data_IF_488885137502
#
_entry.id   IF_488885137502
#
_cell.length_a   1.000
_cell.length_b   1.000
_cell.length_c   1.000
_cell.angle_alpha   90.00
_cell.angle_beta   90.00
_cell.angle_gamma   90.00
#
_symmetry.space_group_name_H-M   'P 1'
#
loop_
_entity.id
_entity.type
_entity.pdbx_description
1 polymer ?
#
# COMPACT_ATOMS: atom_id res chain seq x y z
N UNK A 1 -53.26 40.32 23.46
CA UNK A 1 -52.30 41.22 23.62
C UNK A 1 -50.88 40.67 23.75
N UNK A 2 -49.94 40.78 23.19
CA UNK A 2 -49.22 41.24 22.17
C UNK A 2 -48.12 40.46 21.12
N UNK A 3 -48.84 40.66 19.89
CA UNK A 3 -47.92 40.21 19.13
C UNK A 3 -46.32 41.33 18.97
N UNK A 4 -45.16 40.48 18.90
CA UNK A 4 -43.80 41.08 18.63
C UNK A 4 -43.18 40.18 17.36
N UNK A 5 -43.12 41.16 16.67
CA UNK A 5 -42.59 40.57 15.45
C UNK A 5 -41.11 40.69 15.22
N UNK A 6 -39.99 39.98 14.60
CA UNK A 6 -38.95 39.46 14.43
C UNK A 6 -38.80 39.91 12.45
N UNK A 7 -38.38 41.07 12.68
CA UNK A 7 -38.27 41.64 11.42
C UNK A 7 -36.85 40.63 11.08
N UNK A 8 -36.71 39.35 9.66
CA UNK A 8 -35.61 38.98 9.21
C UNK A 8 -35.45 40.03 7.60
N UNK A 9 -33.93 40.68 7.81
CA UNK A 9 -33.50 41.13 6.68
C UNK A 9 -33.40 40.11 5.32
N UNK A 10 -34.15 39.81 4.51
CA UNK A 10 -34.06 38.73 3.35
C UNK A 10 -33.14 39.48 2.43
N UNK A 11 -31.29 38.56 2.27
CA UNK A 11 -30.54 39.01 1.30
C UNK A 11 -31.33 38.22 0.15
N UNK A 12 -31.49 38.59 -0.95
CA UNK A 12 -31.82 38.18 -2.30
C UNK A 12 -30.68 38.35 -2.75
N UNK A 13 -30.08 36.92 -3.14
CA UNK A 13 -28.87 36.64 -4.00
C UNK A 13 -29.31 36.39 -5.28
N UNK A 14 -29.30 36.94 -6.17
CA UNK A 14 -29.67 37.00 -7.55
C UNK A 14 -29.22 35.84 -8.15
N UNK A 15 -29.74 34.64 -8.71
CA UNK A 15 -28.82 33.67 -9.17
C UNK A 15 -28.58 33.97 -10.79
N UNK A 16 -28.07 34.30 -11.56
CA UNK A 16 -27.35 34.69 -13.40
C UNK A 16 -27.61 33.02 -13.35
N UNK A 17 -28.52 32.70 -14.24
CA UNK A 17 -28.39 31.20 -14.64
C UNK A 17 -27.46 31.23 -15.91
N UNK A 18 -26.43 31.20 -15.80
CA UNK A 18 -25.22 30.41 -16.72
C UNK A 18 -25.66 29.82 -17.39
N UNK A 19 -26.26 29.70 -18.44
CA UNK A 19 -26.89 28.70 -19.54
C UNK A 19 -25.39 28.47 -20.31
N UNK A 20 -25.10 27.30 -19.76
CA UNK A 20 -23.56 26.48 -20.53
C UNK A 20 -24.44 25.54 -21.50
N UNK A 21 -24.31 26.23 -22.62
CA UNK A 21 -24.45 24.82 -24.05
C UNK A 21 -23.47 23.94 -23.22
N UNK A 22 -24.57 22.24 -23.30
CA UNK A 22 -23.89 21.13 -23.26
C UNK A 22 -22.85 20.83 -24.44
N UNK A 23 -21.45 20.84 -24.38
CA UNK A 23 -20.78 20.29 -24.86
C UNK A 23 -20.99 18.52 -24.83
N UNK A 24 -21.60 18.08 -25.19
CA UNK A 24 -21.31 16.71 -25.47
C UNK A 24 -20.07 16.41 -25.32
N UNK A 25 -19.22 15.76 -23.76
CA UNK A 25 -18.10 15.33 -23.97
C UNK A 25 -17.88 13.85 -24.68
N UNK A 26 -17.76 13.68 -25.86
CA UNK A 26 -17.20 12.49 -26.41
C UNK A 26 -16.07 11.81 -25.37
N UNK A 27 -17.07 10.36 -24.98
CA UNK A 27 -16.77 9.64 -23.76
C UNK A 27 -15.65 9.46 -23.92
N UNK A 28 -14.35 9.88 -23.71
CA UNK A 28 -12.70 9.20 -24.01
C UNK A 28 -12.50 8.13 -22.90
N UNK A 29 -13.24 7.49 -22.97
CA UNK A 29 -13.01 6.07 -22.26
C UNK A 29 -11.42 4.92 -22.28
N UNK A 30 -10.75 5.92 -23.69
CA UNK A 30 -9.65 5.01 -23.88
C UNK A 30 -8.44 5.40 -23.36
N UNK A 31 -8.29 6.24 -22.49
CA UNK A 31 -7.08 6.72 -22.00
C UNK A 31 -6.17 6.12 -20.91
N UNK A 32 -6.89 5.59 -19.95
CA UNK A 32 -6.41 4.58 -18.63
C UNK A 32 -5.05 4.23 -18.47
N UNK A 33 -3.99 4.32 -18.36
CA UNK A 33 -2.80 3.55 -18.38
C UNK A 33 -2.96 2.96 -17.00
N UNK A 34 -2.08 1.61 -17.18
CA UNK A 34 -1.52 1.03 -15.87
C UNK A 34 -0.35 0.10 -16.48
N UNK A 35 0.61 0.14 -15.25
CA UNK A 35 1.74 -0.31 -15.03
C UNK A 35 2.02 -1.58 -14.75
N UNK A 36 0.99 -2.14 -13.60
CA UNK A 36 1.20 -3.56 -12.77
C UNK A 36 1.05 -4.73 -13.64
N UNK A 37 0.01 -4.25 -14.77
CA UNK A 37 0.22 -6.11 -15.29
C UNK A 37 1.00 -7.06 -15.98
N UNK A 38 1.90 -5.80 -16.41
CA UNK A 38 3.22 -6.11 -17.19
C UNK A 38 4.54 -5.59 -16.94
N UNK A 39 4.41 -4.69 -15.94
CA UNK A 39 5.76 -4.08 -15.76
C UNK A 39 6.35 -2.83 -16.53
N UNK A 40 5.02 -2.72 -17.36
CA UNK A 40 5.40 -1.20 -18.37
C UNK A 40 4.31 -0.33 -18.79
N UNK A 41 3.85 0.53 -18.73
CA UNK A 41 2.76 1.46 -19.34
C UNK A 41 2.12 0.96 -20.11
N UNK A 42 1.08 0.88 -20.30
CA UNK A 42 -0.05 0.26 -21.57
C UNK A 42 -1.63 0.60 -21.33
N UNK A 43 -2.09 0.55 -22.21
CA UNK A 43 -4.09 1.20 -21.39
C UNK A 43 -4.15 -0.43 -21.36
N UNK A 44 -5.23 -0.44 -20.16
CA UNK A 44 -6.05 -0.97 -19.38
C UNK A 44 -6.55 -1.84 -20.01
N UNK A 45 -7.11 -1.82 -21.33
CA UNK A 45 -7.93 -2.57 -22.50
C UNK A 45 -7.24 -3.35 -22.78
N UNK A 46 -5.68 -3.37 -22.90
CA UNK A 46 -4.98 -4.44 -23.27
C UNK A 46 -3.91 -4.84 -22.39
N UNK A 47 -4.21 -4.12 -21.02
CA UNK A 47 -3.59 -5.41 -19.64
C UNK A 47 -3.56 -6.81 -19.61
N UNK A 48 -2.49 -7.66 -19.42
CA UNK A 48 -2.81 -9.08 -19.28
C UNK A 48 -3.73 -9.43 -17.12
N UNK A 49 -4.14 -8.65 -17.51
CA UNK A 49 -4.84 -9.12 -16.12
C UNK A 49 -6.12 -8.88 -15.76
N UNK A 50 -6.70 -9.31 -14.71
CA UNK A 50 -8.08 -8.38 -14.25
C UNK A 50 -7.73 -7.39 -13.63
N UNK A 51 -7.60 -6.17 -14.01
CA UNK A 51 -7.06 -4.59 -13.45
C UNK A 51 -8.20 -3.92 -12.64
N UNK A 52 -8.38 -3.30 -11.90
CA UNK A 52 -9.34 -2.10 -11.48
C UNK A 52 -8.06 -1.13 -10.79
N UNK A 53 -8.61 -0.09 -11.29
CA UNK A 53 -8.01 1.43 -11.35
C UNK A 53 -8.51 2.53 -10.70
N UNK A 54 -8.30 2.69 -9.66
CA UNK A 54 -8.91 4.14 -8.43
C UNK A 54 -8.30 4.94 -8.65
N UNK A 55 -8.71 6.57 -9.27
CA UNK A 55 -8.07 7.59 -9.48
C UNK A 55 -7.74 8.28 -8.78
N UNK A 56 -7.18 9.30 -8.45
CA UNK A 56 -6.98 10.17 -7.46
C UNK A 56 -8.42 10.73 -7.48
N UNK A 57 -8.99 11.24 -8.20
CA UNK A 57 -10.26 12.07 -8.48
C UNK A 57 -11.64 11.51 -7.73
N UNK A 58 -11.75 9.46 -7.30
CA UNK A 58 -11.92 9.16 -7.11
C UNK A 58 -11.96 8.49 -5.63
N UNK A 59 -10.57 8.67 -5.22
CA UNK A 59 -9.79 9.09 -3.77
C UNK A 59 -9.89 10.53 -3.22
N UNK A 60 -10.38 11.53 -3.97
CA UNK A 60 -10.84 12.96 -3.42
C UNK A 60 -12.17 12.70 -2.68
N UNK A 61 -13.36 12.13 -3.38
CA UNK A 61 -14.68 11.76 -3.61
C UNK A 61 -15.29 11.30 -2.10
N UNK A 62 -14.10 10.66 -1.60
CA UNK A 62 -14.38 10.00 -0.32
C UNK A 62 -13.35 9.94 0.83
N UNK A 63 -13.83 9.80 2.24
CA UNK A 63 -12.80 9.99 3.45
C UNK A 63 -11.99 8.68 3.22
N UNK A 64 -10.86 8.89 2.66
CA UNK A 64 -9.90 7.92 2.70
C UNK A 64 -8.49 8.30 3.49
N UNK A 65 -8.61 7.14 4.69
CA UNK A 65 -7.94 7.52 5.83
C UNK A 65 -6.24 6.43 5.72
N UNK A 66 -7.05 5.53 5.39
CA UNK A 66 -6.11 4.09 4.89
C UNK A 66 -6.02 3.08 3.36
N UNK A 67 -5.34 2.59 2.80
CA UNK A 67 -5.53 1.81 2.24
C UNK A 67 -6.46 0.48 1.96
N UNK A 68 -7.47 0.40 3.45
CA UNK A 68 -8.75 -0.25 3.30
C UNK A 68 -9.56 0.59 2.91
N UNK A 69 -9.93 1.72 3.67
CA UNK A 69 -10.80 2.73 2.75
C UNK A 69 -10.92 3.28 1.67
N UNK A 70 -9.32 3.22 0.46
CA UNK A 70 -9.88 3.30 -0.43
C UNK A 70 -9.93 1.93 -1.60
N UNK A 71 -9.53 0.90 -1.38
CA UNK A 71 -9.81 -0.44 -2.09
C UNK A 71 -10.97 -0.98 -1.47
N UNK A 72 -11.44 -0.68 -0.62
CA UNK A 72 -12.67 -1.71 -0.02
C UNK A 72 -14.06 -1.94 -0.80
N UNK A 73 -14.10 -0.61 -1.98
CA UNK A 73 -15.16 -0.64 -2.68
C UNK A 73 -14.93 -1.31 -4.21
N UNK A 74 -13.88 -2.15 -4.39
CA UNK A 74 -13.28 -2.66 -5.62
C UNK A 74 -13.78 -4.23 -5.18
N UNK A 75 -14.00 -4.90 -6.69
CA UNK A 75 -14.86 -5.94 -6.62
C UNK A 75 -14.07 -7.10 -6.62
N UNK A 76 -14.21 -8.13 -5.84
CA UNK A 76 -13.33 -8.79 -5.29
C UNK A 76 -12.47 -9.14 -4.26
N UNK A 77 -12.62 -7.61 -3.46
CA UNK A 77 -11.65 -7.34 -2.22
C UNK A 77 -12.66 -7.18 -1.16
N UNK A 78 -12.25 -7.88 0.03
CA UNK A 78 -12.74 -7.87 0.83
C UNK A 78 -12.28 -7.26 2.41
N UNK A 79 -12.46 -7.34 3.50
CA UNK A 79 -11.90 -6.48 4.58
C UNK A 79 -11.90 -7.99 5.63
N UNK A 80 -10.90 -8.69 6.10
CA UNK A 80 -10.97 -9.54 7.09
C UNK A 80 -10.17 -8.98 8.64
N UNK A 81 -9.89 -9.49 9.54
CA UNK A 81 -9.29 -9.02 10.83
C UNK A 81 -9.84 -8.37 11.50
N UNK A 82 -11.13 -7.48 11.26
CA UNK A 82 -11.96 -6.90 12.12
C UNK A 82 -11.65 -5.57 12.33
N UNK A 83 -12.01 -4.98 13.07
CA UNK A 83 -11.74 -3.58 13.47
C UNK A 83 -10.31 -3.56 14.40
N UNK A 84 -9.84 -3.91 15.13
CA UNK A 84 -8.66 -4.49 15.39
C UNK A 84 -7.38 -4.46 14.47
N UNK A 85 -7.10 -5.33 13.58
CA UNK A 85 -6.01 -5.66 12.59
C UNK A 85 -7.34 -6.10 11.32
N UNK A 86 -7.56 -5.10 10.68
CA UNK A 86 -8.37 -4.66 9.31
C UNK A 86 -7.22 -5.22 8.30
N UNK A 87 -7.12 -6.32 7.10
CA UNK A 87 -6.44 -6.57 6.19
C UNK A 87 -7.30 -7.08 4.96
N UNK A 88 -6.45 -6.72 3.53
CA UNK A 88 -7.11 -6.60 2.80
C UNK A 88 -7.75 -7.92 2.08
N UNK A 89 -7.81 -8.75 1.62
CA UNK A 89 -8.06 -10.11 1.32
C UNK A 89 -8.82 -9.94 -0.19
N UNK A 90 -8.05 -10.99 -1.48
CA UNK A 90 -8.23 -10.44 -2.75
C UNK A 90 -9.03 -12.35 -3.58
N UNK A 91 -10.00 -12.53 -3.65
CA UNK A 91 -10.51 -13.38 -4.05
C UNK A 91 -10.87 -14.61 -3.16
N UNK A 92 -11.32 -14.17 -1.91
CA UNK A 92 -11.15 -14.95 -1.10
C UNK A 92 -10.07 -15.22 -0.33
N UNK A 93 -8.60 -15.02 -0.55
CA UNK A 93 -7.33 -15.39 0.09
C UNK A 93 -7.32 -14.03 0.98
N UNK A 94 -6.40 -14.51 2.06
CA UNK A 94 -5.97 -13.81 3.21
C UNK A 94 -4.84 -12.43 2.87
N UNK A 95 -4.83 -11.34 3.37
CA UNK A 95 -3.69 -10.51 2.98
C UNK A 95 -2.43 -10.84 3.10
N UNK A 96 -2.04 -12.14 3.87
CA UNK A 96 -0.92 -13.23 2.91
C UNK A 96 -0.46 -12.71 2.02
N UNK A 97 -1.29 -13.10 1.03
CA UNK A 97 -1.39 -13.19 -0.58
C UNK A 97 -1.87 -12.13 -1.22
N UNK A 98 -1.92 -10.76 -0.47
CA UNK A 98 -1.64 -9.38 -1.33
C UNK A 98 -0.92 -8.77 -1.02
N UNK A 99 -0.34 -8.51 -2.08
CA UNK A 99 1.11 -7.76 -2.30
C UNK A 99 1.36 -6.62 -2.39
N UNK A 100 1.56 -5.39 -1.49
CA UNK A 100 1.09 -3.78 -1.56
C UNK A 100 2.68 -3.44 -2.00
N UNK A 101 2.67 -2.49 -2.96
CA UNK A 101 3.55 -2.12 -3.98
C UNK A 101 3.26 -0.42 -3.46
N UNK A 102 4.75 0.60 -3.60
CA UNK A 102 4.42 1.67 -3.83
C UNK A 102 5.08 2.03 -4.97
N UNK A 103 4.93 2.28 -6.04
CA UNK A 103 5.63 2.96 -7.27
C UNK A 103 6.05 1.48 -7.38
N UNK A 104 5.43 0.54 -7.34
CA UNK A 104 5.96 -0.82 -8.13
C UNK A 104 7.19 -1.27 -6.87
N UNK A 105 7.59 -0.55 -5.88
CA UNK A 105 8.09 -0.93 -4.49
C UNK A 105 7.51 -1.63 -3.25
N UNK A 106 8.17 -2.97 -2.96
CA UNK A 106 7.61 -3.50 -2.29
C UNK A 106 7.15 -2.75 -1.24
N UNK A 107 6.08 -2.97 0.14
CA UNK A 107 6.16 -2.92 1.67
C UNK A 107 5.93 -4.23 1.85
N UNK A 108 6.61 -4.71 2.67
CA UNK A 108 7.01 -5.56 3.56
C UNK A 108 7.22 -5.45 5.15
N UNK A 109 6.12 -5.25 6.01
CA UNK A 109 6.41 -5.27 7.27
C UNK A 109 6.15 -5.99 8.39
N UNK A 110 5.14 -7.08 7.22
CA UNK A 110 4.24 -8.31 8.27
C UNK A 110 5.22 -8.84 9.10
N UNK A 111 6.28 -9.30 8.63
CA UNK A 111 7.25 -10.21 9.50
C UNK A 111 7.51 -9.65 11.30
N UNK A 112 7.70 -8.04 11.28
CA UNK A 112 7.53 -7.56 12.82
C UNK A 112 6.62 -7.79 13.70
N UNK A 113 5.34 -8.31 13.03
CA UNK A 113 4.40 -9.21 14.04
C UNK A 113 4.75 -10.70 14.45
N UNK A 114 4.66 -10.83 15.95
CA UNK A 114 4.82 -12.45 16.71
C UNK A 114 3.91 -13.21 15.60
N UNK A 115 2.75 -12.57 16.17
CA UNK A 115 1.24 -13.48 16.29
C UNK A 115 0.28 -12.74 15.20
N UNK A 116 0.14 -13.90 13.56
CA UNK A 116 -0.62 -12.83 12.55
C UNK A 116 -0.41 -12.13 11.78
N UNK A 117 -0.47 -12.00 10.96
CA UNK A 117 -0.30 -11.09 9.74
C UNK A 117 -0.94 -9.70 9.09
N UNK A 118 -1.84 -9.33 9.97
CA UNK A 118 -2.74 -8.48 9.47
C UNK A 118 -2.43 -6.94 10.20
N UNK A 119 -3.23 -5.87 9.82
CA UNK A 119 -3.35 -4.88 10.56
C UNK A 119 -2.56 -3.67 10.20
N UNK A 120 -1.98 -3.12 9.78
CA UNK A 120 -0.77 -1.87 9.78
C UNK A 120 -0.34 -1.56 8.16
N UNK A 121 -0.05 -2.72 7.61
CA UNK A 121 0.64 -2.06 6.24
C UNK A 121 -0.43 -0.96 5.43
N UNK A 122 -1.30 -1.38 5.39
CA UNK A 122 -2.33 -0.84 4.93
C UNK A 122 -2.66 0.27 5.66
N UNK A 123 -1.59 1.23 6.27
CA UNK A 123 -2.16 2.67 7.17
C UNK A 123 -0.44 3.25 6.99
N UNK A 124 0.41 2.50 6.17
CA UNK A 124 1.88 3.08 5.09
C UNK A 124 1.62 4.17 3.94
N UNK A 125 0.38 4.28 3.53
CA UNK A 125 0.44 4.61 2.12
C UNK A 125 0.56 6.55 2.44
N UNK A 126 1.18 6.54 1.30
CA UNK A 126 0.86 8.28 0.83
C UNK A 126 -0.12 8.89 1.31
N UNK A 127 -0.40 10.17 1.34
CA UNK A 127 -1.66 10.95 1.37
C UNK A 127 -2.19 10.56 0.20
N UNK A 128 -3.46 11.26 0.13
CA UNK A 128 -4.34 10.81 -0.72
C UNK A 128 -3.72 12.44 -2.32
N UNK A 129 -3.67 13.40 -1.45
CA UNK A 129 -3.03 14.57 -2.20
C UNK A 129 -2.06 13.75 -3.14
N UNK A 130 -0.86 13.08 -2.71
CA UNK A 130 0.42 12.55 -3.11
C UNK A 130 -0.17 11.52 -4.12
N UNK A 131 -1.27 11.03 -4.25
CA UNK A 131 -1.78 9.36 -5.26
C UNK A 131 -2.07 9.90 -6.51
N UNK A 132 -1.59 9.50 -7.29
CA UNK A 132 -2.24 9.62 -8.76
C UNK A 132 -3.35 8.81 -9.05
N UNK A 133 -2.97 7.07 -8.70
CA UNK A 133 -4.09 6.69 -9.00
C UNK A 133 -3.32 5.14 -7.54
N UNK A 134 -4.47 3.96 -7.87
CA UNK A 134 -4.55 2.83 -7.54
C UNK A 134 -4.76 2.10 -7.90
N UNK A 135 -3.33 0.99 -8.81
CA UNK A 135 -3.66 -0.53 -9.39
C UNK A 135 -4.12 -1.59 -8.60
N UNK A 136 -5.02 -2.43 -8.59
CA UNK A 136 -5.52 -3.21 -8.28
C UNK A 136 -5.78 -4.50 -8.73
N UNK A 137 -4.45 -5.86 -8.93
CA UNK A 137 -4.86 -6.79 -10.19
C UNK A 137 -5.26 -7.80 -8.85
N UNK A 138 -6.14 -8.38 -9.67
CA UNK A 138 -7.08 -9.64 -8.83
C UNK A 138 -6.75 -11.11 -9.53
N UNK A 139 -6.11 -12.12 -8.73
CA UNK A 139 -5.33 -13.27 -9.56
C UNK A 139 -3.75 -13.21 -9.23
N UNK A 140 -3.13 -14.16 -9.69
CA UNK A 140 -1.59 -14.73 -9.28
C UNK A 140 -0.54 -13.79 -10.37
N UNK A 141 0.40 -12.92 -10.37
CA UNK A 141 1.29 -11.79 -10.25
C UNK A 141 2.36 -12.59 -10.20
N UNK A 142 2.76 -13.66 -9.69
CA UNK A 142 4.14 -13.75 -8.98
C UNK A 142 4.85 -13.95 -9.98
N UNK A 143 4.67 -14.21 -11.70
CA UNK A 143 5.64 -13.96 -12.47
C UNK A 143 6.83 -13.16 -12.96
N UNK A 144 5.82 -11.81 -12.66
CA UNK A 144 6.50 -10.49 -12.41
C UNK A 144 7.21 -10.34 -10.92
N UNK A 145 6.12 -10.25 -9.97
CA UNK A 145 6.58 -9.78 -8.53
C UNK A 145 7.13 -11.00 -7.39
N UNK A 146 7.23 -12.02 -8.28
CA UNK A 146 7.29 -13.07 -7.21
C UNK A 146 6.53 -13.52 -5.61
N UNK A 147 7.09 -13.92 -4.70
CA UNK A 147 6.29 -14.03 -3.29
C UNK A 147 5.43 -12.62 -2.97
N UNK A 148 4.46 -13.43 -2.62
CA UNK A 148 2.87 -13.01 -2.07
C UNK A 148 1.55 -12.48 -2.98
N UNK A 149 2.51 -12.38 -4.39
CA UNK A 149 1.58 -12.16 -5.77
C UNK A 149 0.44 -12.84 -5.85
N UNK A 150 -0.30 -14.26 -4.81
CA UNK A 150 -0.99 -14.82 -5.53
C UNK A 150 -2.84 -14.61 -5.50
N UNK A 151 -2.89 -13.69 -4.38
CA UNK A 151 -4.55 -13.17 -4.50
C UNK A 151 -4.81 -11.94 -5.74
N UNK A 152 -3.74 -11.49 -5.14
CA UNK A 152 -3.08 -9.98 -6.10
C UNK A 152 -2.41 -9.17 -5.29
N UNK A 153 -2.15 -8.23 -6.53
CA UNK A 153 -1.15 -6.96 -6.38
C UNK A 153 -1.78 -5.62 -6.29
N UNK A 154 -2.02 -4.40 -5.20
CA UNK A 154 -2.34 -3.27 -4.80
C UNK A 154 -0.94 -2.47 -5.14
N UNK A 155 -0.78 -1.91 -6.36
CA UNK A 155 0.43 -0.57 -6.41
C UNK A 155 -0.40 0.89 -6.32
N UNK A 156 0.45 1.12 -5.30
CA UNK A 156 -0.07 2.79 -4.95
C UNK A 156 1.10 3.50 -5.87
N UNK A 157 0.26 4.50 -6.99
CA UNK A 157 1.03 5.47 -8.09
C UNK A 157 1.39 6.06 -7.38
N UNK A 158 1.85 7.23 -6.98
CA UNK A 158 2.28 8.43 -6.45
C UNK A 158 1.99 9.40 -7.75
N UNK A 159 2.24 10.38 -7.53
CA UNK A 159 2.04 11.67 -8.39
C UNK A 159 3.74 11.91 -9.10
N UNK A 160 4.30 11.99 -10.32
CA UNK A 160 5.20 12.32 -10.71
C UNK A 160 5.70 13.40 -10.02
N UNK A 161 7.42 13.33 -10.03
CA UNK A 161 7.81 14.71 -9.66
C UNK A 161 8.20 15.62 -10.52
N UNK A 162 7.38 16.70 -10.87
CA UNK A 162 6.99 18.42 -11.09
C UNK A 162 8.38 18.99 -11.35
N UNK A 163 9.14 18.84 -12.47
CA UNK A 163 10.05 19.39 -12.63
C UNK A 163 10.32 21.11 -13.58
N UNK A 164 9.27 20.97 -13.54
CA UNK A 164 8.92 22.66 -14.41
C UNK A 164 8.42 23.36 -13.80
N UNK A 165 7.71 23.23 -12.78
CA UNK A 165 6.96 24.41 -11.69
C UNK A 165 6.59 23.79 -10.44
N UNK A 166 6.69 24.53 -9.30
CA UNK A 166 5.73 24.16 -7.88
C UNK A 166 4.28 23.60 -8.36
N UNK A 167 4.34 22.71 -7.71
CA UNK A 167 2.59 22.39 -7.64
C UNK A 167 2.31 21.91 -5.68
N UNK A 168 1.21 22.32 -5.62
CA UNK A 168 0.81 21.80 -3.95
C UNK A 168 -0.61 22.05 -3.48
N UNK A 169 -1.32 21.02 -2.74
CA UNK A 169 -1.84 20.47 -2.55
C UNK A 169 -1.67 20.64 -0.47
N UNK A 170 -2.99 21.10 0.04
CA UNK A 170 -2.84 20.82 1.42
C UNK A 170 -4.83 20.27 1.51
N UNK A 171 -4.61 18.95 1.81
CA UNK A 171 -5.85 18.74 2.29
C UNK A 171 -6.18 18.78 3.63
N UNK A 172 -7.44 19.38 4.20
CA UNK A 172 -8.01 19.20 5.33
C UNK A 172 -9.22 18.51 5.76
N UNK A 173 -9.40 17.68 6.11
CA UNK A 173 -10.69 16.63 6.19
C UNK A 173 -10.78 15.95 7.46
N UNK A 174 -12.57 15.65 7.97
CA UNK A 174 -12.72 14.75 8.96
C UNK A 174 -14.19 13.97 9.17
N UNK A 175 -14.40 13.17 10.26
CA UNK A 175 -15.30 12.43 10.12
C UNK A 175 -16.02 12.68 11.73
N UNK A 176 -17.29 13.45 11.75
CA UNK A 176 -18.20 13.49 12.94
C UNK A 176 -18.94 12.82 12.45
N UNK A 177 -18.92 12.11 13.74
CA UNK A 177 -20.26 10.22 14.08
C UNK A 177 -21.16 11.03 14.40
N UNK A 178 -22.51 10.94 14.15
CA UNK A 178 -23.55 11.22 14.31
C UNK A 178 -24.03 10.64 16.27
N UNK A 179 -23.18 9.80 16.25
CA UNK A 179 -23.25 9.07 17.82
C UNK A 179 -22.33 9.34 18.42
N UNK A 180 -21.93 9.64 19.87
CA UNK A 180 -20.52 9.80 20.16
C UNK A 180 -19.90 8.65 20.85
N UNK A 181 -20.93 7.43 20.63
CA UNK A 181 -19.86 6.22 21.41
C UNK A 181 -18.94 5.91 19.83
N UNK A 182 -18.84 6.49 18.86
CA UNK A 182 -18.20 6.07 17.59
C UNK A 182 -17.06 7.52 17.71
N UNK A 183 -15.77 7.49 17.64
CA UNK A 183 -14.51 7.92 17.30
C UNK A 183 -14.77 9.08 16.13
N UNK A 184 -14.37 10.34 16.52
CA UNK A 184 -14.60 11.48 15.71
C UNK A 184 -13.41 11.01 14.79
N UNK A 185 -12.99 11.31 13.78
CA UNK A 185 -11.43 11.37 12.89
C UNK A 185 -11.35 12.67 12.21
N UNK A 186 -9.84 12.95 12.09
CA UNK A 186 -9.08 14.25 10.84
C UNK A 186 -7.92 13.73 10.52
N UNK A 187 -8.02 14.38 9.30
CA UNK A 187 -6.73 14.03 8.34
C UNK A 187 -6.34 15.31 7.78
N UNK A 188 -5.08 15.80 8.24
CA UNK A 188 -4.31 16.80 7.29
C UNK A 188 -2.76 16.54 7.12
N UNK A 189 -3.11 16.66 5.60
CA UNK A 189 -2.30 16.11 4.68
C UNK A 189 -1.81 17.39 3.61
N UNK A 190 -0.70 17.15 3.44
CA UNK A 190 0.15 17.64 2.20
C UNK A 190 0.96 17.36 1.62
N UNK A 191 1.03 17.82 -0.03
CA UNK A 191 1.80 17.61 -1.47
C UNK A 191 2.02 18.75 -1.92
N UNK A 192 3.48 18.61 -2.21
CA UNK A 192 4.33 19.87 -2.55
C UNK A 192 5.50 19.17 -3.48
N UNK A 193 5.29 19.48 -5.10
CA UNK A 193 6.32 19.40 -6.03
C UNK A 193 7.08 20.32 -6.52
N UNK A 194 7.71 19.96 -7.23
CA UNK A 194 8.49 21.57 -7.95
C UNK A 194 9.97 21.19 -8.27
N UNK A 195 10.58 22.29 -8.72
CA UNK A 195 12.02 22.06 -9.36
C UNK A 195 13.12 22.87 -8.68
N UNK A 196 13.91 22.32 -7.82
CA UNK A 196 15.02 22.63 -7.56
C UNK A 196 16.02 23.31 -8.35
N UNK A 197 16.34 22.60 -9.59
CA UNK A 197 16.93 23.05 -10.39
C UNK A 197 16.26 22.82 -11.78
N UNK A 198 14.91 24.01 -12.91
CA UNK A 198 14.34 23.61 -13.61
C UNK A 198 15.03 22.66 -14.70
N UNK A 199 13.88 21.55 -15.14
CA UNK A 199 14.25 20.69 -15.81
C UNK A 199 15.45 19.51 -15.86
N UNK A 200 16.00 19.93 -14.76
CA UNK A 200 17.36 18.43 -13.95
C UNK A 200 17.02 18.07 -12.79
N UNK A 201 16.79 19.15 -11.76
CA UNK A 201 16.52 18.44 -10.43
C UNK A 201 15.22 18.76 -9.60
N UNK A 202 14.43 17.66 -9.43
CA UNK A 202 12.74 18.17 -8.83
C UNK A 202 13.05 17.41 -7.62
N UNK A 203 12.22 18.26 -6.72
CA UNK A 203 11.75 17.76 -5.45
C UNK A 203 10.14 17.42 -5.44
N UNK A 204 9.89 16.43 -4.96
CA UNK A 204 8.79 15.78 -4.01
C UNK A 204 8.94 15.61 -2.81
N UNK A 205 7.55 16.53 -1.99
CA UNK A 205 7.76 16.37 -0.70
C UNK A 205 6.40 16.19 -0.36
N UNK A 206 5.76 15.12 0.53
CA UNK A 206 4.46 14.71 0.70
C UNK A 206 4.38 14.23 2.87
N UNK A 207 3.36 14.60 2.91
CA UNK A 207 3.35 14.06 4.54
C UNK A 207 1.82 13.93 5.01
N UNK A 208 1.80 13.45 6.42
CA UNK A 208 0.33 13.37 6.43
C UNK A 208 0.54 13.45 8.33
N UNK A 209 -0.92 13.57 8.58
CA UNK A 209 -1.45 13.73 9.81
C UNK A 209 -2.84 13.21 9.93
N UNK A 210 -3.07 11.78 10.28
CA UNK A 210 -4.34 11.27 10.35
C UNK A 210 -5.03 10.84 11.81
N UNK A 211 -5.47 11.41 12.32
CA UNK A 211 -5.83 10.98 13.83
C UNK A 211 -7.73 10.24 13.80
N UNK A 212 -7.65 9.19 14.27
CA UNK A 212 -9.23 8.76 14.71
C UNK A 212 -9.35 8.58 16.21
N UNK A 213 -10.42 9.14 16.68
CA UNK A 213 -10.24 8.72 18.47
C UNK A 213 -10.60 7.65 18.57
N UNK A 214 -10.83 6.96 19.52
CA UNK A 214 -11.12 5.79 20.02
C UNK A 214 -12.42 5.50 19.76
N UNK A 215 -13.07 4.37 19.75
CA UNK A 215 -15.08 3.85 19.69
C UNK A 215 -15.15 3.38 21.43
N UNK A 216 -16.15 4.08 21.76
CA UNK A 216 -16.26 3.82 22.93
C UNK A 216 -17.81 2.47 23.03
N UNK A 217 -17.09 1.52 22.26
CA UNK A 217 -17.56 -0.21 22.35
C UNK A 217 -17.09 -1.25 21.60
N UNK A 218 -17.47 -1.57 22.99
CA UNK A 218 -16.78 -3.03 22.89
C UNK A 218 -16.37 -3.55 21.57
N UNK A 219 -14.91 -4.24 21.19
CA UNK A 219 -14.53 -4.22 19.76
C UNK A 219 -14.91 -3.83 18.57
N UNK A 220 -14.87 -2.04 19.00
CA UNK A 220 -15.10 -1.17 17.86
C UNK A 220 -13.90 -0.76 17.43
N UNK A 221 -13.49 0.32 16.52
CA UNK A 221 -12.39 0.80 16.09
C UNK A 221 -11.23 1.39 17.33
N UNK A 222 -10.39 0.63 17.35
CA UNK A 222 -9.41 1.64 17.88
C UNK A 222 -9.14 2.91 17.74
N UNK A 223 -7.94 3.81 18.66
CA UNK A 223 -7.85 4.95 17.69
C UNK A 223 -6.64 4.93 17.27
N UNK A 224 -6.66 5.78 16.36
CA UNK A 224 -5.02 5.88 15.32
C UNK A 224 -4.89 6.98 15.38
N UNK A 225 -3.20 7.46 15.60
CA UNK A 225 -2.67 8.60 15.63
C UNK A 225 -1.28 7.98 14.32
N UNK A 226 -1.87 8.04 13.24
CA UNK A 226 -0.90 8.06 12.19
C UNK A 226 0.28 9.23 11.54
N UNK A 227 1.57 8.98 11.11
CA UNK A 227 2.17 10.08 11.15
C UNK A 227 2.59 9.71 9.97
N UNK A 228 3.09 11.03 8.44
CA UNK A 228 3.79 9.93 7.19
C UNK A 228 4.87 11.70 7.23
N UNK A 229 5.68 10.93 6.71
CA UNK A 229 6.58 12.20 5.59
C UNK A 229 7.33 11.59 4.57
N UNK A 230 7.63 11.88 3.37
CA UNK A 230 8.22 11.52 2.39
C UNK A 230 8.87 12.38 1.54
N UNK A 231 10.59 12.53 0.87
CA UNK A 231 11.14 13.12 0.20
C UNK A 231 11.75 12.47 -1.19
N UNK A 232 11.14 13.32 -1.74
CA UNK A 232 11.62 12.72 -3.52
C UNK A 232 12.43 13.23 -4.24
N UNK A 233 13.69 13.34 -4.46
CA UNK A 233 14.62 13.84 -5.74
C UNK A 233 15.08 13.05 -6.68
N UNK A 234 14.31 13.87 -8.20
CA UNK A 234 14.89 13.73 -9.25
C UNK A 234 15.54 14.12 -10.06
N UNK A 235 16.52 13.29 -10.13
CA UNK A 235 17.54 14.14 -11.18
C UNK A 235 17.28 13.55 -12.43
N UNK A 236 17.69 14.51 -13.30
CA UNK A 236 17.11 14.31 -15.37
C UNK A 236 18.46 14.65 -15.55
N UNK A 237 19.80 14.53 -15.90
CA UNK A 237 20.65 14.82 -16.21
C UNK A 237 20.49 15.10 -18.02
N UNK A 238 19.41 14.43 -18.34
CA UNK A 238 19.63 13.74 -19.99
C UNK A 238 18.04 13.64 -20.02
N UNK A 239 16.88 14.00 -21.00
CA UNK A 239 15.83 13.94 -21.13
C UNK A 239 15.60 12.71 -21.46
N UNK A 240 16.52 11.55 -21.77
CA UNK A 240 16.49 10.12 -21.18
C UNK A 240 17.04 9.16 -20.21
N UNK A 241 17.93 10.19 -19.31
CA UNK A 241 17.88 9.57 -17.91
C UNK A 241 17.49 9.92 -16.99
N UNK A 242 16.84 9.24 -15.57
CA UNK A 242 16.04 9.54 -14.76
C UNK A 242 17.01 8.91 -13.97
N UNK A 243 17.17 9.63 -12.26
CA UNK A 243 17.64 9.21 -11.19
C UNK A 243 16.45 9.42 -9.94
N UNK A 244 16.00 8.58 -9.29
CA UNK A 244 15.26 8.60 -8.02
C UNK A 244 15.95 8.11 -7.00
N UNK A 245 15.94 9.23 -5.82
CA UNK A 245 16.03 8.98 -4.42
C UNK A 245 15.38 9.25 -3.85
N UNK A 246 14.57 8.47 -2.51
CA UNK A 246 13.59 8.63 -2.39
C UNK A 246 13.94 8.23 -0.64
N UNK A 247 13.04 9.36 0.78
CA UNK A 247 13.50 8.66 1.80
C UNK A 247 12.39 9.27 2.62
N UNK A 248 11.74 8.14 3.27
CA UNK A 248 10.56 8.25 4.04
C UNK A 248 10.46 7.64 5.50
N UNK A 249 9.33 8.52 6.28
CA UNK A 249 9.22 7.91 7.41
C UNK A 249 7.71 7.15 7.72
N UNK A 250 6.90 7.00 8.43
CA UNK A 250 5.68 6.54 9.20
C UNK A 250 5.97 6.33 10.71
N UNK A 251 4.87 6.42 11.12
CA UNK A 251 4.58 6.44 12.42
C UNK A 251 3.10 6.12 12.97
N UNK A 252 2.78 4.93 13.18
CA UNK A 252 1.23 4.62 13.27
C UNK A 252 1.40 4.25 14.91
N UNK A 253 0.39 4.48 15.77
CA UNK A 253 -0.13 4.66 16.68
C UNK A 253 -1.37 4.07 16.90
N UNK A 254 -1.68 2.27 17.25
CA UNK A 254 -3.07 2.06 17.68
C UNK A 254 -3.36 1.84 18.95
N UNK A 255 -4.30 2.71 19.64
CA UNK A 255 -4.84 2.39 21.27
C UNK A 255 -5.93 1.61 21.01
N UNK A 256 -5.69 0.76 22.46
CA UNK A 256 -7.17 -0.15 22.51
C UNK A 256 -7.27 -0.15 24.27
N UNK A 257 -8.27 0.30 24.53
CA UNK A 257 -8.66 0.29 25.72
C UNK A 257 -9.72 -0.30 26.39
N UNK A 258 -9.64 -0.99 27.60
CA UNK A 258 -10.58 -2.38 27.81
C UNK A 258 -11.99 -1.09 28.75
N UNK A 259 -13.20 -1.56 27.85
CA UNK A 259 -14.33 -1.14 28.15
C UNK A 259 -14.71 0.00 27.37
N UNK A 260 -13.68 0.22 26.04
CA UNK A 260 -13.87 1.01 24.70
C UNK A 260 -13.78 0.18 23.74
N UNK A 261 -12.77 -0.12 23.02
CA UNK A 261 -12.61 -0.81 22.00
C UNK A 261 -12.39 -2.18 22.41
N UNK A 262 -11.58 -2.24 23.43
CA UNK A 262 -11.49 -3.51 23.64
C UNK A 262 -12.48 -3.66 24.64
N UNK A 263 -12.69 -5.29 24.80
CA UNK A 263 -13.53 -6.23 26.17
C UNK A 263 -13.11 -5.60 27.47
N UNK A 264 -14.05 -5.19 28.67
CA UNK A 264 -13.07 -4.90 30.31
C UNK A 264 -12.31 -6.22 30.55
N UNK A 265 -13.00 -6.82 29.95
CA UNK A 265 -12.49 -8.59 30.47
C UNK A 265 -12.59 -9.92 29.86
N UNK A 266 -11.92 -10.49 29.92
CA UNK A 266 -11.89 -12.26 28.88
C UNK A 266 -11.90 -13.05 30.49
N UNK A 267 -12.53 -14.42 29.72
CA UNK A 267 -12.93 -15.89 30.75
C UNK A 267 -11.31 -16.23 29.62
N UNK A 268 -10.37 -16.79 31.20
CA UNK A 268 -9.41 -17.72 30.75
C UNK A 268 -10.23 -18.98 31.53
N UNK A 269 -10.50 -20.00 30.83
CA UNK A 269 -11.38 -20.61 31.77
C UNK A 269 -12.59 -20.24 32.05
N UNK A 270 -12.23 -20.87 33.82
CA UNK A 270 -14.23 -19.76 34.57
C UNK A 270 -13.09 -18.79 34.82
N UNK A 271 -12.34 -18.21 35.04
CA UNK A 271 -11.52 -17.03 35.40
C UNK A 271 -12.11 -15.87 34.35
N UNK A 272 -13.03 -14.73 35.23
CA UNK A 272 -12.61 -13.29 34.74
C UNK A 272 -11.30 -12.69 34.68
N UNK A 273 -10.30 -12.41 33.99
CA UNK A 273 -9.28 -11.50 34.07
C UNK A 273 -10.08 -10.07 33.16
N UNK A 274 -9.26 -9.31 33.84
CA UNK A 274 -9.84 -7.41 33.19
C UNK A 274 -7.78 -7.95 31.99
N UNK A 275 -8.57 -6.95 31.35
CA UNK A 275 -7.89 -6.76 30.15
C UNK A 275 -6.84 -5.66 30.31
N UNK A 276 -5.62 -5.24 29.60
CA UNK A 276 -5.00 -4.50 30.01
C UNK A 276 -5.02 -3.18 28.65
N UNK A 277 -4.80 -2.10 29.00
CA UNK A 277 -5.02 -0.87 28.14
C UNK A 277 -3.55 -1.15 26.86
N UNK A 278 -3.54 -1.40 25.99
CA UNK A 278 -2.63 -1.53 24.89
C UNK A 278 -2.27 -0.61 23.92
N UNK A 279 -1.05 -0.01 23.87
CA UNK A 279 -0.44 0.66 22.36
C UNK A 279 0.39 -0.09 21.60
N UNK A 280 -0.23 -0.15 20.38
CA UNK A 280 0.88 -0.78 19.54
C UNK A 280 1.28 0.69 18.46
N UNK A 281 2.94 0.59 18.26
CA UNK A 281 3.65 1.85 18.08
C UNK A 281 4.44 0.84 16.95
N UNK A 282 4.04 1.25 15.16
CA UNK A 282 4.52 1.24 13.78
C UNK A 282 5.57 1.71 13.61
N UNK A 283 6.68 1.52 13.39
CA UNK A 283 8.02 2.70 13.05
C UNK A 283 8.14 2.09 11.86
N UNK A 284 7.78 2.75 10.38
CA UNK A 284 8.57 2.56 9.33
C UNK A 284 9.70 3.33 8.56
N UNK A 285 10.56 3.33 8.69
CA UNK A 285 11.52 4.49 7.52
C UNK A 285 11.77 3.43 6.22
N UNK A 286 12.39 4.49 5.20
CA UNK A 286 12.45 3.43 3.27
C UNK A 286 13.34 4.68 3.26
N UNK A 287 14.20 4.05 2.33
CA UNK A 287 14.91 4.94 1.25
C UNK A 287 15.34 4.01 -0.30
N UNK A 288 15.23 4.77 -1.06
CA UNK A 288 15.02 4.30 -2.00
C UNK A 288 16.48 4.58 -3.33
N UNK A 289 17.24 4.05 -3.87
CA UNK A 289 18.04 4.73 -5.38
C UNK A 289 17.56 4.20 -6.25
N UNK A 290 16.99 5.01 -7.31
CA UNK A 290 16.71 3.78 -8.58
C UNK A 290 17.51 5.01 -9.88
N UNK A 291 17.49 4.19 -11.23
CA UNK A 291 18.28 4.59 -12.35
C UNK A 291 17.13 4.31 -13.30
N UNK A 292 16.64 5.19 -14.08
CA UNK A 292 15.71 4.33 -15.18
C UNK A 292 16.45 5.12 -16.44
N UNK A 293 16.48 4.12 -17.61
CA UNK A 293 17.10 4.79 -18.50
C UNK A 293 15.66 4.48 -19.87
N UNK A 294 15.14 5.99 -20.98
CA UNK A 294 14.62 5.86 -21.91
C UNK A 294 15.45 5.61 -23.45
N UNK A 295 15.66 4.44 -24.09
CA UNK A 295 16.20 4.21 -25.49
C UNK A 295 15.18 4.36 -26.15
N UNK A 296 15.54 4.06 -27.41
CA UNK A 296 15.15 3.91 -28.79
C UNK A 296 14.18 2.38 -28.38
N UNK A 297 14.63 1.81 -27.84
CA UNK A 297 14.27 0.13 -28.09
C UNK A 297 14.44 -0.67 -27.04
N UNK A 298 14.98 0.02 -26.32
CA UNK A 298 15.89 -0.50 -24.79
C UNK A 298 15.42 0.45 -23.88
N UNK A 299 14.94 0.02 -22.78
CA UNK A 299 14.48 0.31 -20.99
C UNK A 299 14.91 0.14 -20.01
N UNK A 300 15.98 0.25 -19.84
CA UNK A 300 16.81 -0.51 -18.27
C UNK A 300 16.50 0.16 -17.46
N UNK A 301 15.93 -0.35 -15.99
CA UNK A 301 15.70 0.10 -14.84
C UNK A 301 16.43 -0.55 -14.36
N UNK A 302 16.95 0.04 -12.86
CA UNK A 302 17.42 -0.46 -12.02
C UNK A 302 17.20 0.17 -10.43
N UNK A 303 16.55 -0.85 -9.05
CA UNK A 303 16.57 -0.08 -7.81
C UNK A 303 17.16 -0.92 -6.83
N UNK A 304 17.76 0.30 -5.88
CA UNK A 304 18.01 -0.30 -4.66
C UNK A 304 17.37 -0.02 -3.89
N UNK A 305 16.61 -0.71 -3.06
CA UNK A 305 15.78 0.01 -1.75
C UNK A 305 15.38 -0.71 -0.71
N UNK A 306 15.84 0.08 0.72
CA UNK A 306 15.73 -0.73 1.74
C UNK A 306 14.42 -0.36 2.75
N UNK A 307 13.35 -1.05 3.64
CA UNK A 307 12.54 -0.51 4.23
C UNK A 307 12.77 -0.97 5.40
N UNK A 308 12.70 -0.85 7.03
CA UNK A 308 13.40 -1.08 8.17
C UNK A 308 12.02 -1.20 8.83
N UNK A 309 11.47 -1.83 9.67
CA UNK A 309 10.01 -1.56 10.38
C UNK A 309 10.29 -2.26 12.09
N UNK A 310 9.84 -1.11 12.98
CA UNK A 310 9.92 -1.44 13.91
C UNK A 310 8.53 -1.52 14.44
N UNK A 311 8.58 -2.82 15.74
CA UNK A 311 6.68 -2.72 16.38
C UNK A 311 7.24 -2.87 18.10
N UNK A 312 6.97 -1.64 18.47
CA UNK A 312 7.01 -1.56 20.21
C UNK A 312 5.68 -1.80 20.62
N UNK A 313 5.03 -2.21 21.30
CA UNK A 313 4.08 -2.60 22.73
C UNK A 313 4.15 -1.99 23.95
N UNK A 314 3.48 -0.66 24.33
CA UNK A 314 3.01 -0.68 26.12
C UNK A 314 1.83 -1.31 25.86
N UNK A 315 2.00 -2.09 27.58
CA UNK A 315 0.53 -2.59 27.92
C UNK A 315 0.36 -1.78 29.36
N UNK A 316 -0.51 -2.17 29.93
CA UNK A 316 -0.73 -1.27 31.72
C UNK A 316 -1.82 -2.12 32.23
N UNK A 317 -2.13 -1.68 33.13
CA UNK A 317 -3.47 -1.65 34.21
C UNK A 317 -3.75 -0.33 34.49
N UNK A 318 -4.67 -0.16 35.54
CA UNK A 318 -5.05 1.19 36.22
C UNK A 318 -4.21 1.12 37.53
N UNK A 319 -3.35 1.90 38.12
CA UNK A 319 -3.07 2.02 39.21
C UNK A 319 -4.15 2.31 40.53
N UNK A 320 -4.08 2.55 41.62
CA UNK A 320 -4.91 2.51 42.70
C UNK A 320 -5.53 3.79 42.35
N UNK A 321 -5.21 4.95 41.71
CA UNK A 321 -5.89 6.00 40.96
C UNK A 321 -6.74 6.02 40.16
N UNK A 322 -6.59 4.79 39.68
CA UNK A 322 -7.68 4.82 38.32
C UNK A 322 -6.92 5.36 37.30
N UNK A 323 -5.12 5.50 37.39
CA UNK A 323 -4.83 5.84 35.78
C UNK A 323 -4.15 5.07 34.99
N UNK A 324 -3.95 4.94 34.15
CA UNK A 324 -3.60 3.76 33.06
C UNK A 324 -1.76 4.00 33.40
N UNK A 325 -1.25 2.78 33.93
CA UNK A 325 0.28 2.91 34.83
C UNK A 325 0.73 1.38 33.24
N UNK A 326 0.86 2.72 32.19
CA UNK A 326 1.72 1.77 30.56
C UNK A 326 3.33 1.76 31.05
N UNK A 327 4.03 0.36 30.37
CA UNK A 327 5.53 0.28 30.31
C UNK A 327 5.21 -0.96 28.73
N UNK A 328 6.67 -0.11 28.25
CA UNK A 328 7.51 -0.86 27.02
C UNK A 328 7.09 -2.44 27.09
N UNK A 329 6.52 -3.29 26.54
CA UNK A 329 6.95 -4.78 26.97
C UNK A 329 8.22 -4.85 26.06
N UNK A 330 9.19 -5.92 26.69
CA UNK A 330 10.76 -5.99 26.62
C UNK A 330 10.92 -6.70 25.06
N UNK A 331 9.60 -7.11 24.59
CA UNK A 331 9.86 -7.81 22.88
C UNK A 331 9.46 -7.01 22.18
N UNK A 332 10.68 -6.50 21.06
CA UNK A 332 11.33 -5.48 20.51
C UNK A 332 11.06 -5.90 18.74
N UNK A 333 10.30 -6.40 17.98
CA UNK A 333 10.46 -7.03 16.94
C UNK A 333 11.14 -5.59 15.41
N UNK A 334 12.42 -6.22 15.00
CA UNK A 334 12.86 -5.14 13.80
C UNK A 334 12.72 -6.02 12.85
N UNK A 335 12.31 -6.01 11.12
CA UNK A 335 12.86 -6.38 10.17
C UNK A 335 13.35 -5.33 9.35
N UNK A 336 14.27 -5.59 8.33
CA UNK A 336 14.86 -4.72 8.07
C UNK A 336 14.62 -5.93 6.08
N UNK A 337 14.24 -5.39 5.47
CA UNK A 337 14.57 -5.84 4.00
C UNK A 337 15.19 -4.74 2.83
N UNK A 338 15.84 -5.50 2.11
CA UNK A 338 16.87 -4.79 1.39
C UNK A 338 16.71 -5.72 -0.16
N UNK A 339 16.08 -4.47 -1.00
CA UNK A 339 15.90 -5.55 -2.48
C UNK A 339 16.78 -4.57 -3.35
N UNK A 340 17.39 -5.23 -4.28
CA UNK A 340 17.92 -5.16 -5.61
C UNK A 340 17.07 -5.46 -6.75
N UNK A 341 16.30 -4.77 -7.91
CA UNK A 341 15.65 -5.02 -8.90
C UNK A 341 16.15 -4.62 -9.99
N UNK A 342 16.69 -5.30 -11.14
CA UNK A 342 17.31 -4.87 -12.24
C UNK A 342 16.00 -5.41 -13.26
N UNK A 343 15.60 -4.48 -14.31
CA UNK A 343 15.22 -5.50 -15.63
C UNK A 343 15.77 -3.99 -16.82
N UNK A 344 15.14 -4.90 -18.07
CA UNK A 344 15.28 -4.15 -18.81
C UNK A 344 13.91 -4.43 -19.93
N UNK A 345 13.20 -3.68 -20.47
CA UNK A 345 12.05 -3.76 -20.99
C UNK A 345 12.50 -3.21 -22.74
N UNK A 346 12.02 -3.95 -23.84
CA UNK A 346 12.46 -3.92 -25.43
C UNK A 346 11.50 -3.77 -25.98
N UNK A 347 10.86 -2.89 -26.65
CA UNK A 347 9.83 -2.27 -27.60
C UNK A 347 10.40 -2.86 -29.03
N UNK A 348 10.40 -3.83 -29.74
CA UNK A 348 10.08 -4.67 -30.76
C UNK A 348 9.06 -4.39 -31.66
N UNK A 349 8.89 -4.55 -33.16
CA UNK A 349 7.78 -4.41 -33.81
C UNK A 349 6.17 -5.17 -33.63
N UNK A 350 6.63 -6.33 -32.78
CA UNK A 350 5.41 -7.49 -32.44
C UNK A 350 5.67 -7.63 -31.65
N UNK A 351 6.53 -7.47 -30.46
CA UNK A 351 6.84 -8.08 -29.23
C UNK A 351 7.29 -6.87 -28.34
N UNK A 352 6.86 -7.00 -27.08
CA UNK A 352 7.41 -6.29 -25.91
C UNK A 352 8.06 -7.53 -25.14
N UNK A 353 9.20 -7.49 -25.13
CA UNK A 353 10.29 -8.17 -24.21
C UNK A 353 10.77 -7.64 -22.50
N UNK A 354 10.75 -8.09 -21.43
CA UNK A 354 11.14 -7.88 -20.62
C UNK A 354 11.81 -8.96 -20.01
N UNK A 355 12.51 -8.57 -19.20
CA UNK A 355 13.66 -9.41 -18.84
C UNK A 355 14.54 -9.06 -17.45
N UNK A 356 14.52 -9.25 -16.13
CA UNK A 356 14.86 -9.04 -14.96
C UNK A 356 15.25 -10.41 -14.44
N UNK A 357 15.97 -9.38 -13.04
CA UNK A 357 16.50 -10.26 -12.23
C UNK A 357 16.25 -9.15 -10.66
N UNK A 358 16.14 -10.32 -9.44
CA UNK A 358 15.44 -9.46 -8.03
C UNK A 358 16.67 -10.17 -6.89
N UNK A 359 17.08 -9.39 -6.65
CA UNK A 359 17.67 -10.21 -5.42
C UNK A 359 17.06 -9.54 -3.39
N UNK A 360 16.15 -10.38 -2.59
CA UNK A 360 15.97 -9.52 -1.61
C UNK A 360 16.92 -10.23 -0.79
N UNK A 361 17.21 -9.49 0.31
CA UNK A 361 17.51 -9.47 1.71
C UNK A 361 16.95 -9.70 3.19
N UNK A 362 16.19 -10.00 3.51
CA UNK A 362 15.65 -9.63 5.34
C UNK A 362 16.00 -10.14 6.03
N UNK A 363 16.28 -9.59 7.15
CA UNK A 363 16.87 -9.91 8.38
C UNK A 363 15.24 -9.30 9.72
N UNK A 364 15.30 -10.05 10.25
CA UNK A 364 14.26 -10.46 11.45
C UNK A 364 15.09 -10.13 12.84
N UNK A 365 15.22 -8.86 13.62
CA UNK A 365 15.57 -9.33 14.87
C UNK A 365 14.30 -9.24 16.21
N UNK A 366 14.21 -10.39 16.90
CA UNK A 366 13.16 -10.33 17.73
C UNK A 366 13.72 -10.61 19.12
N UNK A 367 13.41 -10.05 20.49
CA UNK A 367 13.80 -10.16 21.43
C UNK A 367 12.50 -10.93 22.11
N UNK A 368 13.02 -12.35 21.92
CA UNK A 368 11.90 -13.54 22.47
C UNK A 368 12.16 -13.73 23.64
N UNK A 369 11.35 -13.80 25.01
CA UNK A 369 10.83 -14.67 26.26
C UNK A 369 11.12 -16.14 25.76
N UNK A 370 12.17 -16.45 25.75
CA UNK A 370 13.02 -18.07 26.04
C UNK A 370 11.66 -18.31 27.57
N UNK A 371 11.77 -19.59 27.67
CA UNK A 371 10.94 -20.19 28.53
C UNK A 371 11.63 -20.42 29.72
N UNK A 372 12.65 -19.60 29.72
CA UNK A 372 13.86 -19.25 31.01
C UNK A 372 13.01 -18.20 31.83
N UNK A 373 12.34 -17.25 31.44
CA UNK A 373 11.86 -15.98 32.08
C UNK A 373 13.44 -14.97 31.77
N UNK A 374 14.10 -15.43 30.89
CA UNK A 374 15.30 -14.31 30.16
C UNK A 374 14.45 -14.37 29.03
N UNK A 375 14.83 -12.37 28.49
CA UNK A 375 15.05 -11.78 27.20
C UNK A 375 16.16 -12.36 25.99
N UNK A 376 16.41 -12.89 25.14
CA UNK A 376 17.12 -13.08 24.14
C UNK A 376 16.87 -12.47 23.17
N UNK A 377 17.98 -11.54 22.26
CA UNK A 377 17.25 -11.59 21.18
C UNK A 377 18.08 -12.26 20.16
N UNK A 378 17.29 -12.45 19.47
CA UNK A 378 17.28 -13.77 18.05
C UNK A 378 17.58 -12.94 17.02
N UNK A 379 18.46 -13.06 15.65
CA UNK A 379 18.80 -12.29 14.39
C UNK A 379 18.76 -13.78 13.52
N UNK A 380 17.56 -13.85 12.63
CA UNK A 380 17.79 -14.71 11.89
C UNK A 380 17.17 -14.07 10.39
N UNK A 381 17.97 -14.61 9.49
CA UNK A 381 18.10 -13.50 7.93
C UNK A 381 18.01 -14.55 7.00
N UNK A 382 17.23 -14.50 5.91
CA UNK A 382 17.16 -14.87 4.60
C UNK A 382 17.30 -14.38 3.34
N UNK A 383 18.10 -15.15 2.32
CA UNK A 383 18.55 -14.30 0.92
C UNK A 383 17.33 -15.06 0.20
N UNK A 384 16.86 -14.44 -0.89
CA UNK A 384 15.88 -14.72 -1.91
C UNK A 384 16.65 -14.23 -3.31
N UNK A 385 16.59 -15.18 -4.24
CA UNK A 385 17.04 -14.71 -5.76
C UNK A 385 16.29 -14.89 -6.71
N UNK A 386 16.02 -13.84 -7.93
CA UNK A 386 15.36 -14.16 -9.34
C UNK A 386 15.71 -14.09 -9.96
N UNK A 387 15.35 -15.04 -11.59
CA UNK A 387 15.38 -14.28 -12.73
C UNK A 387 13.92 -14.27 -13.27
N UNK A 388 13.56 -13.11 -14.29
CA UNK A 388 12.18 -13.43 -14.90
C UNK A 388 12.50 -13.02 -16.89
N UNK A 389 11.80 -13.86 -17.53
CA UNK A 389 11.56 -13.20 -18.75
C UNK A 389 10.13 -12.64 -19.14
N UNK A 390 9.25 -12.33 -19.59
CA UNK A 390 7.95 -11.86 -20.10
C UNK A 390 8.43 -11.47 -21.27
N UNK A 391 7.26 -12.08 -22.74
CA UNK A 391 7.01 -11.74 -23.65
C UNK A 391 5.63 -11.40 -24.12
N UNK A 392 5.20 -9.92 -24.19
CA UNK A 392 4.26 -9.74 -24.99
C UNK A 392 4.40 -9.85 -26.48
N UNK A 393 3.19 -10.93 -27.40
CA UNK A 393 3.07 -10.56 -28.68
C UNK A 393 2.48 -10.01 -28.95
N UNK A 394 2.36 -9.69 -29.98
CA UNK A 394 1.53 -9.14 -31.11
C UNK A 394 0.86 -10.29 -32.35
N UNK A 395 0.03 -11.01 -32.13
CA UNK A 395 -0.27 -12.21 -32.63
C UNK A 395 -0.84 -11.87 -34.09
N UNK A 396 -1.64 -11.09 -34.11
CA UNK A 396 -2.35 -10.15 -35.21
C UNK A 396 -2.73 -8.76 -34.31
N UNK A 397 -3.31 -7.79 -35.02
CA UNK A 397 -3.27 -6.81 -34.58
C UNK A 397 -4.30 -6.42 -33.55
N UNK A 398 -5.40 -7.60 -33.51
CA UNK A 398 -6.36 -7.65 -32.15
C UNK A 398 -6.01 -8.85 -31.06
N UNK A 399 -5.34 -9.10 -31.37
CA UNK A 399 -5.17 -10.41 -30.48
C UNK A 399 -2.85 -10.56 -30.44
N UNK A 400 -3.19 -9.79 -28.70
CA UNK A 400 -1.76 -9.70 -27.76
C UNK A 400 -2.19 -11.45 -27.10
N UNK A 401 -0.78 -12.18 -26.81
CA UNK A 401 -0.51 -13.39 -26.15
C UNK A 401 0.90 -12.91 -25.19
N UNK A 402 0.47 -12.60 -24.22
CA UNK A 402 1.26 -12.50 -22.89
C UNK A 402 2.33 -14.35 -22.53
N UNK A 403 3.45 -14.41 -22.64
CA UNK A 403 4.12 -15.77 -21.98
C UNK A 403 4.95 -15.19 -20.66
N UNK A 404 5.37 -15.47 -19.59
CA UNK A 404 6.04 -14.88 -18.93
C UNK A 404 6.51 -16.16 -17.59
N UNK A 405 7.99 -16.38 -17.64
CA UNK A 405 8.45 -17.06 -16.61
C UNK A 405 9.25 -16.77 -15.39
N UNK A 406 9.13 -16.88 -14.45
CA UNK A 406 10.31 -16.90 -13.30
C UNK A 406 10.37 -18.14 -12.18
N UNK A 407 11.91 -18.17 -12.24
CA UNK A 407 12.75 -18.81 -11.20
C UNK A 407 13.07 -17.90 -10.42
N UNK A 408 12.30 -18.33 -8.56
CA UNK A 408 12.93 -17.82 -7.30
C UNK A 408 13.74 -18.97 -6.84
N UNK A 409 14.86 -18.49 -6.79
CA UNK A 409 15.49 -19.87 -5.90
C UNK A 409 15.61 -18.88 -4.23
N UNK A 410 15.33 -19.87 -3.12
CA UNK A 410 15.51 -19.29 -1.68
C UNK A 410 16.17 -19.96 -0.92
N UNK A 411 16.80 -19.36 -0.35
CA UNK A 411 17.96 -20.13 0.75
C UNK A 411 17.21 -21.37 1.34
N UNK A 412 16.21 -20.97 1.89
CA UNK A 412 15.24 -21.89 2.90
C UNK A 412 15.46 -23.48 1.80
N UNK A 413 14.04 -23.12 1.33
CA UNK A 413 12.89 -24.30 0.28
C UNK A 413 13.72 -24.47 -1.26
N UNK A 414 14.53 -23.94 -1.60
CA UNK A 414 14.97 -24.11 -2.90
C UNK A 414 14.34 -23.21 -3.99
N UNK A 415 14.31 -23.86 -4.84
CA UNK A 415 14.07 -22.84 -6.55
C UNK A 415 12.65 -23.75 -7.48
N UNK A 416 11.85 -22.37 -7.04
CA UNK A 416 10.45 -22.73 -7.57
C UNK A 416 10.30 -21.27 -9.09
N UNK A 417 9.62 -22.61 -10.10
CA UNK A 417 9.20 -21.79 -11.32
C UNK A 417 7.42 -21.47 -10.82
N UNK A 418 7.44 -20.29 -11.78
CA UNK A 418 5.91 -19.40 -11.76
C UNK A 418 5.75 -19.47 -12.96
N UNK A 419 5.28 -19.78 -13.94
CA UNK A 419 4.63 -19.61 -15.50
C UNK A 419 3.20 -19.13 -15.77
N UNK A 420 3.20 -18.26 -16.17
CA UNK A 420 2.39 -17.78 -16.67
C UNK A 420 2.23 -17.37 -18.35
N UNK A 421 0.98 -17.72 -18.84
CA UNK A 421 0.16 -17.34 -20.16
C UNK A 421 -1.15 -16.47 -19.93
N UNK A 422 -1.44 -15.58 -20.98
CA UNK A 422 -2.38 -14.38 -21.01
C UNK A 422 -2.70 -14.64 -22.10
N UNK A 423 -3.94 -14.26 -22.79
CA UNK A 423 -4.44 -13.76 -24.04
C UNK A 423 -5.24 -12.67 -24.09
N UNK A 424 -5.09 -11.77 -24.61
CA UNK A 424 -6.05 -10.19 -24.86
C UNK A 424 -6.38 -10.34 -26.13
N UNK A 425 -7.54 -10.35 -26.68
CA UNK A 425 -8.55 -10.46 -28.13
C UNK A 425 -9.60 -9.10 -28.05
N UNK A 426 -9.05 -8.32 -28.78
CA UNK A 426 -10.21 -7.03 -28.86
C UNK A 426 -10.89 -7.75 -29.92
N UNK A 427 -12.45 -8.19 -30.11
CA UNK A 427 -13.20 -8.58 -30.80
C UNK A 427 -13.54 -7.70 -31.72
N UNK A 428 -13.74 -6.43 -31.14
CA UNK A 428 -14.40 -5.15 -31.72
C UNK A 428 -13.77 -4.07 -31.00
N UNK A 429 -14.26 -3.29 -31.26
CA UNK A 429 -13.57 -1.79 -30.50
C UNK A 429 -14.00 -1.25 -28.87
N UNK A 430 -14.97 -2.14 -28.91
CA UNK A 430 -15.78 -2.05 -27.45
C UNK A 430 -15.86 -3.36 -27.05
N UNK A 431 -14.93 -4.48 -27.76
CA UNK A 431 -15.92 -5.53 -26.61
C UNK A 431 -14.40 -6.45 -26.64
N UNK A 432 -13.45 -6.83 -25.20
CA UNK A 432 -12.07 -7.53 -25.45
C UNK A 432 -12.50 -8.67 -24.41
N UNK A 433 -12.47 -9.37 -24.86
CA UNK A 433 -12.23 -10.94 -24.87
C UNK A 433 -10.65 -11.22 -23.75
N UNK A 434 -10.63 -11.61 -22.57
CA UNK A 434 -9.41 -11.67 -21.60
C UNK A 434 -9.30 -12.85 -20.93
N UNK A 435 -7.95 -13.68 -21.21
CA UNK A 435 -7.75 -14.80 -20.30
C UNK A 435 -6.71 -15.65 -19.76
N UNK A 436 -6.30 -15.94 -18.77
CA UNK A 436 -4.79 -16.69 -18.74
C UNK A 436 -5.09 -17.50 -17.71
N UNK A 437 -3.99 -18.34 -17.60
CA UNK A 437 -3.51 -19.09 -16.48
C UNK A 437 -2.24 -18.88 -15.64
N UNK A 438 -2.18 -18.81 -14.55
CA UNK A 438 -0.51 -18.60 -13.92
C UNK A 438 -0.14 -19.01 -12.85
N UNK A 439 1.04 -19.70 -12.80
CA UNK A 439 1.01 -20.35 -10.88
C UNK A 439 2.31 -19.57 -10.50
N UNK A 440 1.64 -19.11 -8.87
CA UNK A 440 1.83 -18.16 -7.97
C UNK A 440 2.82 -18.80 -6.76
N UNK A 441 3.39 -18.52 -6.40
CA UNK A 441 3.71 -19.00 -5.10
C UNK A 441 4.23 -17.94 -3.75
N UNK A 442 4.08 -18.39 -2.55
CA UNK A 442 4.18 -17.80 -1.45
C UNK A 442 5.45 -18.17 -0.87
N UNK A 443 6.70 -17.80 -0.64
CA UNK A 443 8.03 -17.80 0.37
C UNK A 443 6.97 -18.01 1.74
N UNK A 444 7.40 -18.84 2.75
CA UNK A 444 7.19 -19.05 4.31
C UNK A 444 8.00 -17.72 4.48
N UNK A 445 7.23 -17.54 5.20
CA UNK A 445 7.32 -16.29 6.09
C UNK A 445 8.82 -16.63 7.12
N UNK A 446 9.92 -15.49 7.39
CA UNK A 446 10.79 -15.51 8.31
C UNK A 446 10.75 -16.27 9.96
N UNK A 447 9.29 -15.92 10.15
CA UNK A 447 9.17 -16.69 11.14
C UNK A 447 8.70 -17.99 11.67
N UNK A 448 7.78 -18.00 10.17
CA UNK A 448 7.61 -19.77 9.84
C UNK A 448 8.57 -20.65 9.66
N UNK A 449 9.65 -20.45 9.56
CA UNK A 449 11.23 -21.28 9.08
C UNK A 449 11.60 -21.19 10.40
N UNK A 450 11.57 -19.91 11.51
CA UNK A 450 12.73 -19.70 12.82
C UNK A 450 12.27 -20.56 13.68
N UNK A 451 13.17 -21.79 14.26
CA UNK A 451 12.48 -22.46 15.13
C UNK A 451 12.54 -21.40 16.38
N UNK A 452 11.40 -21.29 17.24
CA UNK A 452 11.28 -20.65 19.09
C UNK A 452 10.71 -19.32 18.10
N UNK A 453 10.39 -19.00 16.97
CA UNK A 453 9.73 -17.69 16.57
C UNK A 453 8.17 -17.95 16.12
N UNK A 454 7.74 -19.43 16.03
CA UNK A 454 6.81 -20.28 15.60
C UNK A 454 5.41 -19.47 16.03
N UNK A 455 5.54 -18.43 16.99
CA UNK A 455 3.93 -18.39 17.40
C UNK A 455 3.37 -17.27 17.80
#
# INVERSE_FOLDING_TARGET
MKNKYIIAPGIAVMCSAVISSGYASSDKKEDTLVVTASGFTQQLRNAPASVSVITSEQLQKKPVSDLVDAVKDVEGISITGGNEKPDISIRGLSGDYTLILVDGRRQSGRESRPNGSGGFEAGFIPPVEAIERIEVIRGPMSSLYGSDAIGGVINIITKPVNNQTWDGVLGLGGIIQEHGKFGNSTTNDFYLSGPLIKDKLGLQLYGGMNYRKEDSISQGTPAKDNKNITATLQFTPTESQKFVFEYGKNNQVHTLTPGESLDAWTMRGNLKQLNSKRETHNSRSHWVAAWNAQGEILHPEIAVYQEKVIREVKSGKKDKYNHWDLNYESRKPEITNTIIDAKVTAFLPENVLTIGGQFQHAELRDDSATGKKTTETQSVSIKQKAVFIENEYAATDSLALTGGLRLDNHEIYGSYWNPRLYAVYNLTDNLTLKGGIAKAFRAPSIREVSPGLEH
#
